data_IF_506211213181
#
_entry.id   IF_506211213181
#
_cell.length_a   1.000
_cell.length_b   1.000
_cell.length_c   1.000
_cell.angle_alpha   90.00
_cell.angle_beta   90.00
_cell.angle_gamma   90.00
#
_symmetry.space_group_name_H-M   'P 1'
#
loop_
_entity.id
_entity.type
_entity.pdbx_description
1 polymer ?
#
# COMPACT_ATOMS: atom_id res chain seq x y z
N UNK A 1 7.17 -8.55 -20.40
CA UNK A 1 6.78 -9.55 -18.96
C UNK A 1 8.05 -10.14 -18.30
N UNK A 2 8.89 -11.37 -19.05
CA UNK A 2 9.58 -11.88 -18.77
C UNK A 2 10.94 -10.80 -17.73
N UNK A 3 11.27 -9.89 -18.13
CA UNK A 3 11.61 -9.32 -17.07
C UNK A 3 10.93 -8.82 -15.75
N UNK A 4 9.58 -8.36 -15.97
CA UNK A 4 9.01 -8.68 -14.44
C UNK A 4 8.99 -9.66 -13.58
N UNK A 5 8.61 -10.78 -14.46
CA UNK A 5 8.76 -12.33 -13.58
C UNK A 5 9.88 -12.01 -13.07
N UNK A 6 11.41 -11.87 -13.38
CA UNK A 6 12.43 -12.43 -13.05
C UNK A 6 12.73 -11.79 -12.09
N UNK A 7 12.31 -9.71 -12.13
CA UNK A 7 12.46 -9.28 -11.26
C UNK A 7 11.36 -9.68 -9.49
N UNK A 8 10.13 -10.24 -9.68
CA UNK A 8 9.64 -10.52 -8.96
C UNK A 8 10.34 -12.07 -8.31
N UNK A 9 10.95 -12.94 -9.20
CA UNK A 9 11.37 -13.93 -8.43
C UNK A 9 12.62 -14.01 -7.69
N UNK A 10 13.92 -12.57 -7.99
CA UNK A 10 14.84 -12.22 -7.63
C UNK A 10 14.28 -11.28 -6.49
N UNK A 11 13.50 -10.64 -6.32
CA UNK A 11 12.93 -10.31 -5.01
C UNK A 11 12.35 -11.36 -3.46
N UNK A 12 11.91 -11.87 -4.10
CA UNK A 12 11.33 -13.05 -3.70
C UNK A 12 12.01 -14.10 -2.87
N UNK A 13 13.04 -14.05 -3.76
CA UNK A 13 14.68 -15.01 -3.43
C UNK A 13 15.22 -14.18 -2.07
N UNK A 14 15.14 -13.01 -2.54
CA UNK A 14 15.67 -11.94 -1.33
C UNK A 14 15.14 -12.17 -0.45
N UNK A 15 13.84 -11.98 -0.52
CA UNK A 15 12.99 -12.04 0.94
C UNK A 15 13.25 -13.16 1.55
N UNK A 16 13.28 -14.47 0.91
CA UNK A 16 13.79 -15.74 1.56
C UNK A 16 14.74 -16.26 2.54
N UNK A 17 15.70 -15.48 1.80
CA UNK A 17 17.03 -15.29 2.53
C UNK A 17 17.25 -14.50 3.40
N UNK A 18 16.38 -13.82 3.73
CA UNK A 18 15.80 -12.86 4.87
C UNK A 18 16.10 -13.88 6.23
N UNK A 19 16.93 -13.84 6.92
CA UNK A 19 17.01 -14.71 8.35
C UNK A 19 16.54 -13.55 9.23
N UNK A 20 15.08 -13.76 9.71
CA UNK A 20 14.54 -13.05 11.15
C UNK A 20 15.57 -13.12 12.07
N UNK A 21 16.60 -12.39 12.27
CA UNK A 21 17.57 -12.57 13.56
C UNK A 21 17.14 -11.50 15.17
N UNK A 22 15.82 -10.06 13.89
CA UNK A 22 15.62 -9.20 14.71
C UNK A 22 14.52 -9.65 15.08
N UNK A 23 14.20 -9.47 16.59
CA UNK A 23 13.37 -9.99 17.69
C UNK A 23 12.01 -8.77 17.59
N UNK A 24 12.84 -7.70 17.09
CA UNK A 24 11.91 -6.25 16.63
C UNK A 24 10.05 -6.64 16.19
N UNK A 25 9.05 -6.29 16.50
CA UNK A 25 7.66 -6.32 15.86
C UNK A 25 7.66 -5.52 14.59
N UNK A 26 8.61 -4.18 14.33
CA UNK A 26 9.09 -3.38 13.47
C UNK A 26 9.64 -4.31 11.88
N UNK A 27 10.13 -4.86 12.37
CA UNK A 27 11.21 -5.65 11.31
C UNK A 27 10.15 -6.74 11.06
N UNK A 28 9.90 -7.48 12.09
CA UNK A 28 8.64 -8.70 11.40
C UNK A 28 7.08 -7.80 10.22
N UNK A 29 6.80 -6.60 11.18
CA UNK A 29 5.88 -5.78 10.37
C UNK A 29 5.94 -5.50 9.01
N UNK A 30 7.45 -4.99 9.31
CA UNK A 30 8.16 -4.40 7.78
C UNK A 30 8.58 -5.76 6.53
N UNK A 31 8.81 -7.43 7.12
CA UNK A 31 8.69 -8.10 5.99
C UNK A 31 7.57 -8.61 5.38
N UNK A 32 6.69 -8.26 6.49
CA UNK A 32 5.28 -8.57 5.85
C UNK A 32 4.82 -7.76 4.91
N UNK A 33 4.91 -6.24 4.60
CA UNK A 33 4.54 -5.63 3.89
C UNK A 33 5.86 -5.73 2.36
N UNK A 34 6.69 -6.22 2.57
CA UNK A 34 7.20 -6.85 1.65
C UNK A 34 6.94 -8.23 0.68
N UNK A 35 6.53 -8.96 1.61
CA UNK A 35 5.44 -10.06 0.88
C UNK A 35 4.06 -9.42 0.02
N UNK A 36 3.51 -8.57 1.21
CA UNK A 36 2.59 -7.72 0.31
C UNK A 36 2.76 -7.04 -1.15
N UNK A 37 4.12 -6.69 -1.12
CA UNK A 37 4.82 -5.74 -2.36
C UNK A 37 4.62 -7.06 -3.30
N UNK A 38 5.17 -7.95 -3.43
CA UNK A 38 5.63 -8.99 -3.90
C UNK A 38 4.10 -9.47 -4.62
N UNK A 39 3.09 -10.01 -3.65
CA UNK A 39 1.80 -10.05 -4.13
C UNK A 39 1.16 -9.47 -5.08
N UNK A 40 1.08 -7.82 -4.78
CA UNK A 40 0.63 -7.02 -5.82
C UNK A 40 1.38 -6.87 -7.08
N UNK A 41 2.71 -7.08 -6.88
CA UNK A 41 3.81 -7.32 -8.05
C UNK A 41 3.19 -8.17 -8.91
N UNK A 42 3.34 -9.17 -8.51
CA UNK A 42 2.34 -10.34 -9.19
C UNK A 42 0.70 -10.46 -9.68
N UNK A 43 0.03 -9.70 -8.99
CA UNK A 43 -1.48 -9.00 -9.69
C UNK A 43 -1.11 -8.35 -11.03
N UNK A 44 -0.42 -7.70 -10.43
CA UNK A 44 0.17 -6.22 -11.16
C UNK A 44 0.47 -6.85 -13.03
N UNK A 45 1.54 -7.97 -12.46
CA UNK A 45 1.87 -8.79 -14.36
C UNK A 45 0.55 -9.78 -14.58
N UNK A 46 -0.60 -10.39 -13.73
CA UNK A 46 -1.50 -10.89 -14.34
C UNK A 46 -2.56 -10.18 -15.00
N UNK A 47 -2.20 -8.85 -14.48
CA UNK A 47 -3.76 -7.84 -14.81
C UNK A 47 -3.32 -7.43 -16.05
N UNK A 48 -1.64 -6.73 -16.30
CA UNK A 48 -1.30 -6.15 -17.53
C UNK A 48 -1.18 -7.74 -18.46
N UNK A 49 -1.23 -9.09 -18.49
CA UNK A 49 -1.60 -10.03 -19.30
C UNK A 49 -2.80 -10.36 -19.99
N UNK A 50 -3.51 -9.70 -19.19
CA UNK A 50 -4.97 -10.01 -19.56
C UNK A 50 -5.63 -8.64 -19.52
N UNK A 51 -4.86 -7.53 -20.05
CA UNK A 51 -5.00 -6.04 -20.28
C UNK A 51 -6.23 -5.32 -19.40
N UNK A 52 -5.92 -5.95 -18.14
CA UNK A 52 -6.63 -5.57 -17.32
C UNK A 52 -5.79 -4.32 -16.49
N UNK A 53 -5.44 -3.05 -17.62
CA UNK A 53 -3.89 -2.14 -17.19
C UNK A 53 -4.71 -0.97 -16.44
N UNK A 54 -5.87 -0.31 -15.88
CA UNK A 54 -6.53 0.81 -15.42
C UNK A 54 -6.18 -0.25 -13.53
N UNK A 55 -7.06 -1.32 -14.05
CA UNK A 55 -6.76 -2.49 -12.34
C UNK A 55 -5.40 -2.69 -12.09
N UNK A 56 -4.24 -3.10 -13.06
CA UNK A 56 -2.82 -3.25 -12.44
C UNK A 56 -2.40 -2.14 -12.19
N UNK A 57 -2.84 -0.91 -12.54
CA UNK A 57 -2.09 0.62 -11.97
C UNK A 57 -2.45 1.03 -10.72
N UNK A 58 -4.01 0.72 -10.34
CA UNK A 58 -4.25 0.78 -9.37
C UNK A 58 -3.78 -0.03 -7.88
N UNK A 59 -3.70 -1.39 -8.39
CA UNK A 59 -2.78 -2.28 -7.89
C UNK A 59 -1.05 -2.14 -7.25
N UNK A 60 -0.79 -1.45 -8.67
CA UNK A 60 0.73 -1.25 -8.17
C UNK A 60 0.88 0.24 -7.54
N UNK A 61 0.01 1.34 -7.47
CA UNK A 61 -0.27 2.68 -6.50
C UNK A 61 0.08 1.41 -4.73
N UNK A 62 -0.94 0.44 -5.00
CA UNK A 62 -0.49 -0.25 -3.35
C UNK A 62 0.60 -0.71 -3.01
N UNK A 63 1.19 -0.92 -4.16
CA UNK A 63 2.47 -2.03 -3.71
C UNK A 63 3.56 -0.27 -3.34
N UNK A 64 3.13 0.90 -3.55
CA UNK A 64 4.00 2.19 -3.90
C UNK A 64 3.67 2.50 -2.06
N UNK A 65 2.55 2.40 -1.73
CA UNK A 65 2.19 2.70 0.25
C UNK A 65 2.96 1.42 0.75
N UNK A 66 2.70 0.19 0.15
CA UNK A 66 3.20 -0.82 0.95
C UNK A 66 4.93 -0.23 1.26
N UNK A 67 5.36 -0.04 0.23
CA UNK A 67 6.81 0.38 0.16
C UNK A 67 6.95 1.36 1.03
N UNK A 68 6.47 2.32 1.23
CA UNK A 68 6.87 3.65 1.98
C UNK A 68 6.46 2.83 3.34
N UNK A 69 5.66 2.54 4.07
CA UNK A 69 5.74 1.80 5.55
C UNK A 69 6.55 0.78 5.28
N UNK A 70 6.88 -0.04 4.62
CA UNK A 70 8.18 -0.98 4.78
C UNK A 70 9.43 -0.10 4.90
N UNK A 71 9.87 1.22 4.37
CA UNK A 71 10.94 2.09 4.52
C UNK A 71 10.77 2.95 5.75
N UNK A 72 9.53 3.35 6.29
CA UNK A 72 9.28 3.89 7.47
C UNK A 72 9.80 3.23 8.95
N UNK A 73 9.20 2.05 8.62
CA UNK A 73 9.47 1.03 9.57
C UNK A 73 10.93 0.48 10.00
N UNK A 74 11.66 0.69 8.75
CA UNK A 74 12.87 -0.10 9.10
C UNK A 74 13.82 1.39 9.32
N UNK A 75 13.10 2.55 8.97
CA UNK A 75 14.03 3.65 9.14
C UNK A 75 13.39 4.31 10.73
N UNK A 76 12.89 3.44 10.83
CA UNK A 76 12.25 3.83 12.49
C UNK A 76 11.36 5.63 12.58
N UNK A 77 11.04 5.64 10.94
CA UNK A 77 9.94 6.99 11.12
C UNK A 77 8.70 6.46 11.17
N UNK A 78 8.62 5.35 11.91
CA UNK A 78 7.30 5.10 12.15
C UNK A 78 7.37 3.92 13.46
N UNK A 79 6.15 3.32 14.43
CA UNK A 79 6.20 2.02 14.62
C UNK A 79 4.75 1.31 14.66
N UNK A 80 4.82 0.44 14.64
CA UNK A 80 3.59 -0.78 14.66
C UNK A 80 2.56 -0.21 15.49
N UNK A 81 2.81 0.40 16.55
CA UNK A 81 1.82 1.15 17.26
C UNK A 81 1.29 2.42 16.75
N UNK A 82 1.76 3.08 16.22
CA UNK A 82 1.54 4.34 15.12
C UNK A 82 0.40 3.46 14.26
N UNK A 83 1.04 2.61 13.55
CA UNK A 83 0.04 1.96 12.20
C UNK A 83 -1.09 1.32 12.67
N UNK A 84 -1.32 0.75 14.04
CA UNK A 84 -2.22 0.07 14.27
C UNK A 84 -3.58 1.51 14.62
N UNK A 85 -2.98 2.17 15.92
CA UNK A 85 -3.74 3.33 15.55
C UNK A 85 -4.38 4.33 14.12
N UNK A 86 -3.32 4.48 13.93
CA UNK A 86 -3.86 5.17 12.29
C UNK A 86 -4.66 3.74 11.60
N UNK A 87 -4.60 2.53 11.75
CA UNK A 87 -5.68 1.89 10.91
C UNK A 87 -6.65 1.73 11.92
N UNK A 88 -7.34 1.82 13.50
CA UNK A 88 -8.08 1.88 14.34
C UNK A 88 -9.12 3.08 13.75
N UNK A 89 -8.46 4.13 13.63
CA UNK A 89 -8.68 5.55 13.38
C UNK A 89 -9.85 5.63 11.85
N UNK A 90 -8.83 4.86 11.26
CA UNK A 90 -8.97 4.74 9.76
C UNK A 90 -10.67 3.75 9.73
N UNK A 91 -11.04 2.89 10.39
CA UNK A 91 -11.76 1.63 10.79
C UNK A 91 -13.04 2.43 11.57
N UNK A 92 -12.51 3.52 12.79
CA UNK A 92 -13.81 4.49 13.31
C UNK A 92 -14.58 5.43 12.26
N UNK A 93 -13.41 6.20 11.31
CA UNK A 93 -14.13 6.94 10.12
C UNK A 93 -15.11 6.29 9.61
N UNK A 94 -14.67 5.17 9.03
CA UNK A 94 -15.22 4.51 7.55
C UNK A 94 -17.05 3.85 8.15
N UNK A 95 -16.71 3.57 9.54
CA UNK A 95 -17.91 2.56 10.40
C UNK A 95 -18.56 3.59 10.56
N UNK A 96 -18.19 5.22 10.71
CA UNK A 96 -19.59 6.30 11.27
C UNK A 96 -20.15 6.50 9.96
N UNK A 97 -19.27 6.71 8.65
CA UNK A 97 -19.58 7.10 7.35
C UNK A 97 -20.95 6.10 6.86
N UNK A 98 -20.17 4.58 7.40
CA UNK A 98 -21.17 3.66 7.05
C UNK A 98 -23.08 3.75 7.55
N UNK A 99 -22.82 4.15 9.03
CA UNK A 99 -23.73 4.00 9.81
C UNK A 99 -24.73 4.69 9.72
N UNK A 100 -23.83 6.38 8.89
CA UNK A 100 -24.70 7.63 8.55
C UNK A 100 -25.74 6.70 6.77
N UNK A 101 -25.56 5.54 6.37
CA UNK A 101 -26.05 5.62 5.19
C UNK A 101 -26.60 4.13 5.49
N UNK A 102 -26.75 3.74 6.40
CA UNK A 102 -27.19 2.10 7.39
C UNK A 102 -28.41 2.08 6.85
N UNK A 103 -29.74 2.70 7.05
CA UNK A 103 -31.14 2.47 6.82
C UNK A 103 -31.37 2.71 5.59
N UNK A 104 -30.27 2.65 4.39
CA UNK A 104 -30.40 2.92 2.61
C UNK A 104 -29.98 2.33 2.31
N UNK A 105 -28.95 1.09 2.90
CA UNK A 105 -27.95 0.20 2.10
C UNK A 105 -28.87 -1.05 2.33
N UNK A 106 -29.59 -1.52 0.79
CA UNK A 106 -29.78 -3.37 0.62
C UNK A 106 -28.45 -3.98 1.03
N UNK A 107 -27.29 -4.01 1.10
CA UNK A 107 -26.27 -5.30 1.12
C UNK A 107 -25.71 -5.30 2.40
N UNK A 108 -26.02 -4.15 3.26
CA UNK A 108 -25.38 -4.79 4.91
C UNK A 108 -26.83 -5.58 5.70
N UNK A 109 -25.83 -6.69 5.94
CA UNK A 109 -26.67 -8.02 6.32
C UNK A 109 -26.42 -7.25 8.00
N UNK A 110 -27.83 -7.65 8.77
CA UNK A 110 -28.11 -7.77 10.19
C UNK A 110 -26.80 -7.67 10.91
N UNK A 111 -25.80 -8.95 10.70
CA UNK A 111 -24.71 -9.35 11.19
C UNK A 111 -24.04 -7.89 11.40
N UNK A 112 -23.37 -7.18 9.92
CA UNK A 112 -22.53 -6.15 10.09
C UNK A 112 -22.93 -4.88 10.39
N UNK A 113 -24.66 -4.70 10.48
CA UNK A 113 -25.35 -3.65 10.97
C UNK A 113 -24.95 -3.47 12.68
N UNK A 114 -25.16 -4.69 13.58
CA UNK A 114 -24.81 -4.71 14.86
C UNK A 114 -23.41 -4.92 14.88
N UNK A 115 -22.70 -5.36 13.83
CA UNK A 115 -20.92 -5.12 14.17
C UNK A 115 -20.44 -3.48 13.97
N UNK A 116 -21.11 -2.81 13.27
CA UNK A 116 -21.39 -1.21 13.36
C UNK A 116 -21.66 -0.23 14.05
N UNK A 117 -23.01 -0.99 14.85
CA UNK A 117 -23.29 -0.59 15.92
C UNK A 117 -22.47 -0.49 17.61
N UNK A 118 -21.96 -1.22 17.93
CA UNK A 118 -20.80 -2.13 18.48
C UNK A 118 -19.74 -1.19 18.39
N UNK A 119 -19.23 -1.13 17.01
CA UNK A 119 -17.69 -0.22 17.01
C UNK A 119 -18.74 1.47 17.37
N UNK A 120 -19.67 1.85 17.00
CA UNK A 120 -19.94 3.26 17.49
C UNK A 120 -20.13 3.40 18.90
N UNK A 121 -20.63 2.54 19.47
CA UNK A 121 -20.35 3.02 21.20
C UNK A 121 -19.43 3.03 21.49
N UNK A 122 -18.26 2.27 20.68
CA UNK A 122 -16.48 2.61 21.42
C UNK A 122 -16.08 3.80 20.96
N UNK A 123 -16.92 4.53 20.01
CA UNK A 123 -16.52 5.59 18.89
C UNK A 123 -16.22 6.84 20.18
N UNK A 124 -16.42 7.43 21.27
CA UNK A 124 -16.48 8.78 22.10
C UNK A 124 -14.60 9.44 21.51
N UNK A 125 -14.02 8.94 21.25
CA UNK A 125 -12.52 9.06 21.24
C UNK A 125 -12.35 10.58 20.14
N UNK A 126 -11.98 11.65 20.58
CA UNK A 126 -11.68 12.88 19.64
C UNK A 126 -11.05 12.64 18.18
N UNK A 127 -11.20 13.17 17.94
CA UNK A 127 -10.38 13.12 16.52
C UNK A 127 -9.42 13.69 16.84
N UNK A 128 -8.03 13.15 17.42
CA UNK A 128 -7.03 13.87 17.55
C UNK A 128 -6.39 13.94 16.45
N UNK A 129 -6.12 15.49 16.29
CA UNK A 129 -5.60 16.09 14.91
C UNK A 129 -3.98 15.40 14.93
N UNK A 130 -3.69 14.14 14.54
CA UNK A 130 -2.41 13.81 14.37
C UNK A 130 -2.13 14.03 13.09
N UNK A 131 -1.14 14.46 12.88
CA UNK A 131 -0.68 14.71 11.24
C UNK A 131 -0.72 13.91 10.11
N UNK A 132 -1.70 13.21 10.25
CA UNK A 132 -1.77 11.81 9.20
C UNK A 132 -0.33 11.60 8.76
N UNK A 133 0.09 10.62 8.38
CA UNK A 133 1.26 10.12 8.03
C UNK A 133 0.53 9.65 6.64
N UNK A 134 0.77 10.02 5.80
CA UNK A 134 -0.13 10.39 4.39
C UNK A 134 1.46 9.30 3.75
N UNK A 135 1.19 8.74 2.44
CA UNK A 135 2.02 8.12 1.69
C UNK A 135 3.16 9.67 1.21
N UNK A 136 2.84 10.62 0.73
CA UNK A 136 3.26 11.68 0.04
C UNK A 136 4.18 11.82 1.32
N UNK A 137 4.09 12.20 2.77
CA UNK A 137 4.74 12.69 3.92
C UNK A 137 5.76 11.69 3.90
N UNK A 138 5.18 10.21 4.16
CA UNK A 138 6.51 8.74 4.11
C UNK A 138 7.56 8.62 3.06
N UNK A 139 6.88 8.79 2.08
CA UNK A 139 7.74 8.89 0.49
C UNK A 139 8.74 9.51 0.62
N UNK A 140 8.37 10.92 1.21
CA UNK A 140 9.70 12.24 1.12
C UNK A 140 10.36 11.89 2.42
N UNK A 141 9.86 11.77 3.45
CA UNK A 141 10.84 10.98 4.68
C UNK A 141 11.85 10.07 5.05
N UNK A 142 11.38 8.93 3.82
CA UNK A 142 12.15 7.68 3.53
C UNK A 142 13.09 7.82 2.56
N UNK A 143 13.33 9.27 1.81
CA UNK A 143 13.99 9.45 0.51
C UNK A 143 13.54 8.73 -0.64
N UNK A 144 12.43 8.47 -0.63
CA UNK A 144 11.94 7.82 -1.37
C UNK A 144 10.61 8.88 -2.89
N UNK A 145 11.07 10.30 -2.62
CA UNK A 145 10.61 11.05 -3.26
C UNK A 145 10.53 10.94 -4.98
N UNK A 146 11.48 9.97 -5.30
CA UNK A 146 11.37 9.67 -6.86
C UNK A 146 9.79 8.96 -6.85
N UNK A 147 9.09 8.02 -6.40
CA UNK A 147 8.07 7.87 -6.45
C UNK A 147 6.48 8.52 -6.90
N UNK A 148 6.84 9.97 -6.11
CA UNK A 148 6.03 10.66 -6.06
C UNK A 148 5.08 11.21 -7.05
N UNK A 149 5.77 11.58 -7.73
CA UNK A 149 5.05 11.92 -9.38
C UNK A 149 4.14 10.87 -9.58
N UNK A 150 4.59 9.74 -9.81
CA UNK A 150 4.34 8.26 -9.93
C UNK A 150 2.86 7.75 -9.27
N UNK A 151 3.01 7.99 -8.35
CA UNK A 151 1.99 7.95 -7.21
C UNK A 151 0.72 8.50 -7.46
N UNK A 152 0.83 9.56 -7.35
CA UNK A 152 0.22 10.78 -7.78
C UNK A 152 -0.63 10.70 -9.13
N UNK A 153 -0.53 10.72 -10.21
CA UNK A 153 -0.77 10.21 -11.52
C UNK A 153 -1.81 9.10 -11.40
N UNK A 154 -1.03 7.83 -10.98
CA UNK A 154 -1.72 6.53 -10.81
C UNK A 154 -2.70 7.31 -9.57
N UNK A 155 -2.80 7.40 -8.77
CA UNK A 155 -4.16 7.32 -7.79
C UNK A 155 -4.93 8.67 -8.78
N UNK A 156 -4.65 9.71 -9.59
CA UNK A 156 -5.62 9.92 -9.76
C UNK A 156 -6.68 9.38 -10.91
N UNK A 157 -5.65 8.75 -11.90
CA UNK A 157 -6.12 8.11 -12.96
C UNK A 157 -6.75 6.67 -12.43
N UNK A 158 -6.28 5.85 -11.51
CA UNK A 158 -6.94 4.69 -11.18
C UNK A 158 -7.29 4.04 -10.28
N UNK A 159 -7.41 5.15 -9.28
CA UNK A 159 -7.72 4.93 -7.82
C UNK A 159 -9.22 5.38 -7.82
N UNK A 160 -9.85 5.97 -8.64
CA UNK A 160 -11.20 6.39 -8.16
C UNK A 160 -12.59 6.66 -9.82
N UNK A 161 -13.35 6.10 -9.90
CA UNK A 161 -13.90 6.45 -10.99
C UNK A 161 -14.06 7.69 -11.57
N UNK A 162 -13.44 8.73 -11.91
CA UNK A 162 -13.26 10.09 -12.68
C UNK A 162 -13.59 9.92 -13.88
N UNK A 163 -13.69 10.89 -14.21
CA UNK A 163 -13.57 11.26 -15.62
C UNK A 163 -12.35 11.33 -16.10
N UNK A 164 -11.27 11.52 -15.73
CA UNK A 164 -10.29 11.22 -15.32
C UNK A 164 -9.62 9.63 -15.99
N UNK A 165 -10.24 8.72 -15.69
CA UNK A 165 -10.22 7.16 -15.40
C UNK A 165 -10.64 6.48 -16.77
N UNK A 166 -11.81 7.57 -17.24
CA UNK A 166 -12.35 7.25 -18.48
C UNK A 166 -11.53 7.85 -19.97
N UNK A 167 -11.12 8.73 -19.92
CA UNK A 167 -10.35 9.74 -20.71
C UNK A 167 -8.78 8.99 -20.73
N UNK A 168 -8.27 8.54 -19.47
CA UNK A 168 -7.16 8.40 -19.45
C UNK A 168 -6.95 6.57 -20.38
N UNK A 169 -6.46 6.68 -21.64
CA UNK A 169 -6.64 5.74 -22.39
C UNK A 169 -5.18 4.72 -22.11
N UNK A 170 -5.08 3.90 -21.58
CA UNK A 170 -3.67 2.77 -21.34
C UNK A 170 -3.26 2.85 -22.27
N UNK A 171 -2.00 3.92 -22.83
CA UNK A 171 -1.17 3.69 -24.00
C UNK A 171 -0.24 2.58 -23.59
N UNK A 172 0.11 1.95 -24.76
CA UNK A 172 1.62 1.01 -24.93
C UNK A 172 2.67 1.78 -23.81
N UNK A 173 3.14 3.51 -24.25
CA UNK A 173 3.98 3.83 -23.22
C UNK A 173 3.71 3.37 -21.98
N UNK A 174 2.59 3.88 -21.82
CA UNK A 174 2.21 3.98 -20.24
C UNK A 174 2.23 2.85 -19.45
N UNK A 175 1.64 1.94 -20.23
CA UNK A 175 1.78 -0.07 -19.55
C UNK A 175 3.53 -0.09 -19.70
N UNK A 176 4.35 -0.06 -20.44
CA UNK A 176 5.74 -0.19 -20.28
C UNK A 176 6.18 1.14 -19.29
N UNK A 177 5.67 2.18 -19.15
CA UNK A 177 6.21 3.02 -17.88
C UNK A 177 5.95 2.45 -16.01
N UNK A 178 4.48 1.70 -16.24
CA UNK A 178 4.15 1.28 -15.34
C UNK A 178 5.26 -0.57 -15.22
N UNK A 179 5.44 -1.16 -16.09
CA UNK A 179 6.26 -2.02 -15.73
C UNK A 179 7.49 -1.93 -15.95
N UNK A 180 8.42 -1.11 -15.85
CA UNK A 180 9.29 -0.13 -15.65
C UNK A 180 9.66 0.09 -14.36
N UNK A 181 8.23 0.48 -14.23
CA UNK A 181 8.46 1.77 -12.24
C UNK A 181 7.92 0.07 -11.63
N UNK A 182 7.11 -0.95 -11.84
CA UNK A 182 7.34 -2.37 -11.23
C UNK A 182 8.84 -3.17 -10.82
N UNK A 183 9.18 -3.21 -11.74
CA UNK A 183 10.55 -3.57 -11.83
C UNK A 183 11.66 -2.52 -10.57
N UNK A 184 11.33 -1.73 -11.00
CA UNK A 184 12.07 -0.94 -10.23
C UNK A 184 11.93 -0.37 -8.87
N UNK A 185 10.56 -0.90 -8.34
CA UNK A 185 9.88 -0.57 -6.78
C UNK A 185 10.54 -2.25 -6.57
N UNK A 186 10.73 -3.24 -7.00
CA UNK A 186 11.08 -4.58 -6.27
C UNK A 186 12.56 -4.89 -5.84
N UNK A 187 13.45 -3.47 -6.60
CA UNK A 187 14.77 -3.03 -5.99
C UNK A 187 14.92 -2.72 -4.59
N UNK A 188 13.87 -1.61 -3.85
CA UNK A 188 13.82 -0.68 -3.04
C UNK A 188 13.64 -1.63 -1.81
N UNK A 189 13.27 -2.66 -1.48
CA UNK A 189 12.89 -3.44 0.01
C UNK A 189 14.56 -4.31 0.05
N UNK A 190 14.88 -4.99 -0.67
CA UNK A 190 16.64 -5.12 -0.57
C UNK A 190 17.72 -4.40 -0.25
N UNK A 191 17.83 -3.03 -0.92
CA UNK A 191 18.55 -1.89 -0.79
C UNK A 191 17.94 -1.54 1.06
N UNK A 192 17.26 -0.91 1.15
CA UNK A 192 16.77 -0.67 2.22
C UNK A 192 17.33 -1.37 3.41
N UNK A 193 16.69 -2.66 3.21
CA UNK A 193 17.12 -4.20 4.15
C UNK A 193 18.65 -3.61 4.22
N UNK A 194 19.26 -3.75 3.25
CA UNK A 194 21.02 -3.54 3.59
C UNK A 194 21.53 -2.78 4.05
N UNK A 195 20.94 -1.29 4.01
CA UNK A 195 20.98 0.00 4.90
C UNK A 195 21.10 0.05 6.60
N UNK A 196 19.60 -0.85 6.50
CA UNK A 196 19.28 -0.68 8.17
C UNK A 196 20.35 -2.09 8.74
N UNK A 197 20.61 -3.13 7.98
CA UNK A 197 21.47 -4.10 8.56
C UNK A 197 22.96 -3.45 8.59
N UNK A 198 23.06 -2.70 8.17
CA UNK A 198 24.54 -2.30 8.05
C UNK A 198 24.97 -0.89 9.15
N UNK A 199 23.62 -0.50 9.88
CA UNK A 199 23.49 0.54 10.79
C UNK A 199 23.49 -0.18 12.15
N UNK A 200 23.44 -1.64 12.53
CA UNK A 200 23.07 -2.19 13.72
C UNK A 200 24.50 -3.24 14.04
#
# INVERSE_FOLDING_TARGET
MNELIDAINTSRSALLSVTNTSKSPEFATALQFWTKILENCEAVALLLNHNFNVQAFAVHRISIEHLANFAALLKGLCTVEQLQKKSEADIVKQARLLSEGEDKSPVLTDENKNALAGLRDRLTTKEDEEKSQNTFNLLAECGLSCLYVEYRIISLGAAHSTLVSIIQSSSTEEIDKVKKSVVNLLKFPTALLGEFMEKR
#
